data_IF_117716423878
#
_entry.id   IF_117716423878
#
_cell.length_a   1.000
_cell.length_b   1.000
_cell.length_c   1.000
_cell.angle_alpha   90.00
_cell.angle_beta   90.00
_cell.angle_gamma   90.00
#
_symmetry.space_group_name_H-M   'P 1'
#
loop_
_entity.id
_entity.type
_entity.pdbx_description
1 polymer ?
#
# COMPACT_ATOMS: atom_id res chain seq x y z
N UNK A 1 0.64 5.60 72.30
CA UNK A 1 -0.30 5.16 73.24
C UNK A 1 -1.88 5.88 73.47
N UNK A 2 -3.03 4.99 72.57
CA UNK A 2 -3.27 4.09 72.54
C UNK A 2 -4.86 4.48 73.33
N UNK A 3 -5.97 5.04 72.79
CA UNK A 3 -7.20 4.32 73.42
C UNK A 3 -8.33 5.21 72.53
N UNK A 4 -8.73 4.59 71.08
CA UNK A 4 -10.69 3.80 71.09
C UNK A 4 -11.95 4.35 71.16
N UNK A 5 -12.13 4.59 70.40
CA UNK A 5 -13.41 3.87 69.74
C UNK A 5 -14.86 4.47 70.22
N UNK A 6 -15.86 4.41 69.57
CA UNK A 6 -17.24 4.91 69.50
C UNK A 6 -17.77 6.24 69.20
N UNK A 7 -18.17 6.51 67.89
CA UNK A 7 -19.67 6.16 67.47
C UNK A 7 -20.59 6.85 68.39
N UNK A 8 -21.08 7.93 67.39
CA UNK A 8 -22.36 8.96 67.95
C UNK A 8 -22.92 8.57 66.46
N UNK A 9 -24.00 7.57 66.85
CA UNK A 9 -25.35 7.43 65.64
C UNK A 9 -26.53 8.14 66.63
N UNK A 10 -26.59 9.89 66.20
CA UNK A 10 -28.14 10.40 66.87
C UNK A 10 -28.99 10.57 65.62
N UNK A 11 -30.03 10.45 65.21
CA UNK A 11 -31.28 11.04 64.49
C UNK A 11 -31.98 12.20 64.87
N UNK A 12 -32.31 12.98 63.50
CA UNK A 12 -33.74 12.77 63.91
C UNK A 12 -34.37 12.79 61.92
N UNK A 13 -35.76 12.01 62.16
CA UNK A 13 -36.45 11.87 61.18
C UNK A 13 -36.60 12.92 60.37
N UNK A 14 -36.10 13.37 59.25
CA UNK A 14 -37.27 14.33 58.30
C UNK A 14 -37.71 12.98 56.58
N UNK A 15 -39.02 12.63 56.82
CA UNK A 15 -39.86 12.51 56.18
C UNK A 15 -39.31 13.52 54.72
N UNK A 16 -38.77 12.58 53.79
CA UNK A 16 -38.99 13.27 52.42
C UNK A 16 -39.36 11.99 51.32
N UNK A 17 -40.69 12.03 51.34
CA UNK A 17 -41.35 10.90 49.91
C UNK A 17 -40.66 11.03 48.89
N UNK A 18 -39.55 10.81 48.43
CA UNK A 18 -38.70 11.01 46.88
C UNK A 18 -39.03 9.84 45.88
N UNK A 19 -39.80 9.41 45.08
CA UNK A 19 -40.33 8.77 44.00
C UNK A 19 -38.68 7.88 43.13
N UNK A 20 -39.23 6.88 43.64
CA UNK A 20 -37.46 6.23 42.83
C UNK A 20 -37.47 6.89 41.40
N UNK A 21 -36.00 7.29 41.32
CA UNK A 21 -36.11 7.05 39.91
C UNK A 21 -34.34 6.64 39.68
N UNK A 22 -34.38 5.17 39.63
CA UNK A 22 -33.22 4.71 39.12
C UNK A 22 -32.94 5.03 38.37
N UNK A 23 -31.83 5.91 38.34
CA UNK A 23 -30.61 6.05 36.86
C UNK A 23 -30.08 4.64 36.74
N UNK A 24 -30.44 4.37 35.70
CA UNK A 24 -29.18 3.22 35.23
C UNK A 24 -28.49 4.20 34.55
N UNK A 25 -27.21 4.34 35.22
CA UNK A 25 -26.00 4.61 34.36
C UNK A 25 -25.29 3.88 33.48
N UNK A 26 -25.76 3.77 32.69
CA UNK A 26 -25.55 3.86 31.13
C UNK A 26 -23.90 3.88 30.16
N UNK A 27 -23.28 3.00 31.53
CA UNK A 27 -21.81 3.57 30.83
C UNK A 27 -21.52 3.07 29.47
N UNK A 28 -21.03 4.09 28.68
CA UNK A 28 -21.08 3.83 27.24
C UNK A 28 -20.12 2.62 27.04
N UNK A 29 -20.05 1.75 26.67
CA UNK A 29 -18.89 0.63 26.30
C UNK A 29 -18.46 1.46 24.85
N UNK A 30 -17.20 2.68 24.80
CA UNK A 30 -16.39 2.69 24.00
C UNK A 30 -15.67 1.11 23.48
N UNK A 31 -16.08 0.58 22.59
CA UNK A 31 -15.44 0.16 21.77
C UNK A 31 -14.72 0.59 20.93
N UNK A 32 -13.21 0.19 21.60
CA UNK A 32 -11.49 0.12 20.30
C UNK A 32 -11.91 -0.69 19.76
N UNK A 33 -12.24 0.39 18.10
CA UNK A 33 -12.28 -0.25 16.80
C UNK A 33 -10.24 0.00 16.66
N UNK A 34 -9.78 -1.07 16.76
CA UNK A 34 -8.81 -1.70 16.08
C UNK A 34 -8.24 -1.40 14.57
N UNK A 35 -7.82 0.04 13.57
CA UNK A 35 -7.73 0.00 12.86
C UNK A 35 -6.55 -0.28 12.38
N UNK A 36 -6.86 -1.76 11.41
CA UNK A 36 -6.20 -2.66 10.80
C UNK A 36 -5.64 -1.76 9.85
N UNK A 37 -4.27 -1.35 10.26
CA UNK A 37 -3.14 -1.23 8.89
C UNK A 37 -3.15 -1.91 8.19
N UNK A 38 -3.60 -1.76 6.83
CA UNK A 38 -3.93 -2.07 5.46
C UNK A 38 -2.24 -2.01 5.20
N UNK A 39 -1.33 -3.42 4.85
CA UNK A 39 -0.14 -3.08 4.32
C UNK A 39 -0.07 -2.45 3.07
N UNK A 40 0.25 -1.10 2.67
CA UNK A 40 0.86 -0.27 1.63
C UNK A 40 0.94 -1.19 0.76
N UNK A 41 1.07 -1.43 -0.62
CA UNK A 41 1.60 -1.69 -1.82
C UNK A 41 3.28 -1.13 -1.75
N UNK A 42 4.07 -1.71 -1.98
CA UNK A 42 5.70 -1.45 -1.75
C UNK A 42 5.59 -0.92 -3.52
N UNK A 43 6.29 -0.08 -3.95
CA UNK A 43 6.38 0.16 -5.05
C UNK A 43 6.23 2.08 -4.98
N UNK A 44 6.07 2.82 -6.22
CA UNK A 44 5.78 3.81 -6.86
C UNK A 44 5.17 4.06 -8.08
N UNK A 45 4.98 5.86 -8.07
CA UNK A 45 3.79 6.12 -9.61
C UNK A 45 4.92 7.59 -9.85
N UNK A 46 5.32 6.84 -11.35
CA UNK A 46 6.16 8.56 -11.36
C UNK A 46 5.45 9.30 -11.94
N UNK A 47 6.15 10.71 -11.75
CA UNK A 47 5.17 11.76 -11.27
C UNK A 47 4.18 12.20 -12.28
N UNK A 48 4.11 11.64 -13.27
CA UNK A 48 3.40 11.87 -14.80
C UNK A 48 2.33 11.02 -14.41
N UNK A 49 1.90 10.22 -13.50
CA UNK A 49 1.41 8.82 -12.97
C UNK A 49 0.69 8.28 -14.15
N UNK A 50 1.62 8.30 -15.10
CA UNK A 50 1.03 7.11 -16.10
C UNK A 50 1.91 5.85 -16.25
N UNK A 51 2.69 5.97 -15.05
CA UNK A 51 3.56 4.52 -14.77
C UNK A 51 3.67 4.25 -13.20
N UNK A 52 3.37 3.12 -12.85
CA UNK A 52 3.48 2.46 -11.38
C UNK A 52 4.35 1.06 -11.62
N UNK A 53 4.98 0.69 -10.71
CA UNK A 53 5.77 -0.13 -10.17
C UNK A 53 5.40 -0.65 -9.16
N UNK A 54 4.99 -1.77 -8.86
CA UNK A 54 5.02 -2.67 -7.64
C UNK A 54 5.72 -3.64 -7.23
N UNK A 55 6.63 -3.86 -5.86
CA UNK A 55 7.29 -4.99 -5.88
C UNK A 55 6.71 -6.12 -4.95
N UNK A 56 7.02 -7.37 -5.04
CA UNK A 56 6.35 -8.40 -4.78
C UNK A 56 7.28 -9.31 -4.15
N UNK A 57 7.47 -10.14 -3.09
CA UNK A 57 8.27 -10.62 -2.42
C UNK A 57 7.67 -12.22 -2.39
N UNK A 58 7.43 -12.74 -3.29
CA UNK A 58 7.08 -14.23 -2.96
C UNK A 58 7.93 -15.38 -3.00
N UNK A 59 7.94 -16.07 -1.44
CA UNK A 59 9.00 -17.11 -1.37
C UNK A 59 10.40 -16.61 -0.96
N UNK A 60 10.74 -15.30 -0.95
CA UNK A 60 11.83 -15.10 -0.96
C UNK A 60 12.75 -14.29 -2.70
N UNK A 61 11.73 -14.49 -2.87
CA UNK A 61 12.13 -14.14 -4.59
C UNK A 61 11.50 -12.79 -4.52
N UNK A 62 12.40 -11.97 -5.26
CA UNK A 62 11.86 -10.28 -5.63
C UNK A 62 11.25 -10.65 -6.93
N UNK A 63 10.07 -9.90 -7.02
CA UNK A 63 9.56 -9.49 -8.52
C UNK A 63 9.32 -8.01 -8.15
N UNK A 64 9.48 -7.25 -10.03
CA UNK A 64 9.10 -6.21 -9.52
C UNK A 64 8.00 -6.05 -10.69
N UNK A 65 6.78 -5.53 -10.90
CA UNK A 65 6.16 -5.31 -12.08
C UNK A 65 5.72 -3.65 -12.09
N UNK A 66 5.61 -3.43 -13.59
CA UNK A 66 5.77 -2.38 -13.79
C UNK A 66 4.41 -1.99 -15.16
N UNK A 67 3.44 -1.42 -14.40
CA UNK A 67 2.27 -1.03 -15.70
C UNK A 67 2.36 -0.05 -16.35
N UNK A 68 2.32 0.39 -17.50
CA UNK A 68 2.35 1.98 -18.22
C UNK A 68 0.72 2.19 -19.03
N UNK A 69 -0.02 3.55 -18.08
CA UNK A 69 -1.70 3.35 -19.18
C UNK A 69 -1.38 3.90 -19.85
N UNK A 70 -0.70 5.30 -20.25
CA UNK A 70 -1.21 5.58 -21.73
C UNK A 70 -0.08 5.59 -22.62
N UNK A 71 -0.46 4.84 -23.65
CA UNK A 71 0.59 4.25 -24.59
C UNK A 71 0.36 4.88 -26.18
N UNK A 72 1.16 5.64 -26.75
CA UNK A 72 1.30 6.22 -28.32
C UNK A 72 1.38 4.85 -29.47
N UNK A 73 2.27 4.14 -29.27
CA UNK A 73 2.31 2.70 -29.94
C UNK A 73 1.92 1.65 -29.13
N UNK A 74 1.41 0.84 -29.43
CA UNK A 74 1.04 -0.43 -28.97
C UNK A 74 1.63 -1.33 -29.69
N UNK A 75 2.30 -2.29 -29.33
CA UNK A 75 2.69 -3.89 -29.67
C UNK A 75 1.62 -4.64 -29.93
N UNK A 76 2.20 -5.17 -31.12
CA UNK A 76 1.20 -6.40 -31.73
C UNK A 76 0.94 -7.31 -30.39
N UNK A 77 -0.45 -8.20 -30.16
CA UNK A 77 -0.47 -9.05 -29.13
C UNK A 77 0.10 -10.47 -29.89
N UNK A 78 1.05 -10.71 -28.99
CA UNK A 78 1.26 -12.89 -29.37
C UNK A 78 0.09 -13.78 -29.14
N UNK A 79 0.13 -14.58 -30.10
CA UNK A 79 -0.64 -15.66 -30.45
C UNK A 79 -1.16 -15.97 -28.93
N UNK A 80 -0.46 -16.86 -27.98
CA UNK A 80 -0.36 -17.79 -27.12
C UNK A 80 -0.86 -16.28 -25.76
N UNK A 81 -0.90 -15.23 -25.82
CA UNK A 81 -0.87 -14.27 -24.91
C UNK A 81 -2.57 -14.18 -25.14
N UNK A 82 -3.74 -14.70 -24.22
CA UNK A 82 -5.30 -14.75 -24.28
C UNK A 82 -5.91 -13.50 -22.77
N UNK A 83 -5.19 -12.61 -22.94
CA UNK A 83 -5.18 -11.12 -21.71
C UNK A 83 -4.60 -9.93 -22.68
N UNK A 84 -4.68 -9.21 -22.01
CA UNK A 84 -4.29 -7.19 -22.18
C UNK A 84 -3.05 -7.69 -22.57
N UNK A 85 -2.60 -7.18 -23.08
CA UNK A 85 -0.84 -7.38 -24.15
C UNK A 85 -0.49 -5.36 -24.17
N UNK A 86 0.68 -5.52 -23.87
CA UNK A 86 1.04 -4.40 -24.42
C UNK A 86 1.53 -3.35 -22.59
N UNK A 87 1.00 -3.20 -21.98
CA UNK A 87 1.26 -2.08 -20.85
C UNK A 87 1.58 -3.06 -19.07
N UNK A 88 1.97 -3.80 -19.57
CA UNK A 88 2.60 -4.62 -17.92
C UNK A 88 3.96 -5.44 -18.50
N UNK A 89 4.86 -5.63 -17.50
CA UNK A 89 6.51 -5.56 -17.97
C UNK A 89 6.34 -6.13 -15.92
N UNK A 90 7.29 -7.60 -15.89
CA UNK A 90 7.89 -7.69 -14.64
C UNK A 90 9.30 -7.93 -15.51
N UNK A 91 9.96 -8.28 -14.05
CA UNK A 91 11.57 -8.93 -13.60
C UNK A 91 11.70 -9.38 -12.86
N UNK A 92 12.41 -10.62 -12.46
CA UNK A 92 12.97 -11.20 -11.16
C UNK A 92 14.33 -10.71 -10.76
N UNK A 93 14.28 -10.50 -9.65
CA UNK A 93 15.54 -9.86 -9.18
C UNK A 93 16.70 -10.75 -9.87
N UNK A 94 16.90 -11.66 -10.36
CA UNK A 94 17.89 -12.10 -10.62
C UNK A 94 17.30 -13.26 -11.89
N UNK A 95 17.47 -12.84 -13.26
CA UNK A 95 16.63 -13.47 -14.16
C UNK A 95 16.33 -12.44 -15.61
N UNK A 96 15.24 -12.78 -15.67
CA UNK A 96 14.54 -12.05 -16.95
C UNK A 96 13.59 -11.11 -16.65
N UNK A 97 13.88 -10.26 -17.52
CA UNK A 97 12.68 -9.09 -17.80
C UNK A 97 12.02 -8.81 -18.93
N UNK A 98 10.72 -8.44 -19.13
CA UNK A 98 10.02 -8.76 -20.52
C UNK A 98 8.60 -8.07 -20.14
N UNK A 99 8.05 -7.95 -21.21
CA UNK A 99 6.65 -7.34 -20.90
C UNK A 99 5.60 -8.72 -20.82
N UNK A 100 4.50 -9.21 -20.16
CA UNK A 100 3.67 -9.53 -19.90
C UNK A 100 2.21 -9.56 -20.39
N UNK A 101 1.84 -10.74 -20.86
CA UNK A 101 0.12 -10.66 -20.73
C UNK A 101 -0.28 -10.34 -19.66
N UNK A 102 -1.20 -10.08 -19.24
CA UNK A 102 -1.73 -9.42 -17.86
C UNK A 102 -3.03 -8.78 -18.10
N UNK A 103 -4.69 -9.55 -17.07
CA UNK A 103 -5.70 -9.19 -17.32
C UNK A 103 -5.71 -7.88 -16.01
N UNK A 104 -4.87 -7.59 -15.32
CA UNK A 104 -5.02 -7.31 -14.07
C UNK A 104 -3.95 -5.63 -14.10
N UNK A 105 -3.88 -4.67 -13.09
CA UNK A 105 -3.28 -3.99 -13.21
C UNK A 105 -2.54 -3.48 -11.99
N UNK A 106 -1.43 -2.99 -12.03
CA UNK A 106 -0.62 -2.26 -10.29
C UNK A 106 -0.69 -1.34 -10.42
N UNK A 107 -1.62 -0.23 -10.97
CA UNK A 107 -1.94 1.02 -10.98
C UNK A 107 -2.34 1.39 -9.47
N UNK A 108 -1.87 1.96 -8.43
CA UNK A 108 -2.66 2.42 -7.29
C UNK A 108 -2.21 3.95 -6.70
N UNK A 109 -2.80 4.51 -6.19
CA UNK A 109 -2.64 6.06 -6.21
C UNK A 109 -2.26 6.30 -4.77
N UNK A 110 -2.17 5.85 -3.93
CA UNK A 110 -1.82 5.07 -2.68
C UNK A 110 -0.26 4.78 -2.71
N UNK A 111 0.29 4.82 -3.49
CA UNK A 111 1.94 4.45 -3.71
C UNK A 111 2.55 6.14 -4.06
N UNK A 112 3.68 6.24 -3.16
CA UNK A 112 4.37 7.44 -3.10
C UNK A 112 4.78 7.51 -4.57
N UNK A 113 4.86 8.62 -5.21
CA UNK A 113 5.94 9.35 -6.11
C UNK A 113 7.31 9.26 -6.34
N UNK A 114 7.76 8.41 -7.05
CA UNK A 114 9.38 9.15 -7.63
C UNK A 114 9.55 9.87 -8.21
N UNK A 115 9.96 11.08 -7.44
CA UNK A 115 10.17 12.64 -8.38
C UNK A 115 11.20 12.26 -9.61
N UNK A 116 11.06 12.98 -10.62
CA UNK A 116 12.34 13.11 -11.56
C UNK A 116 13.32 12.81 -11.02
N UNK A 117 14.66 12.39 -11.81
CA UNK A 117 15.66 12.46 -11.19
C UNK A 117 16.29 11.66 -10.22
N UNK A 118 15.31 11.21 -9.58
CA UNK A 118 15.47 10.03 -8.51
C UNK A 118 15.57 8.68 -9.02
N UNK A 119 15.86 8.21 -7.71
CA UNK A 119 16.08 6.66 -8.13
C UNK A 119 15.95 5.69 -6.95
N UNK A 120 15.10 4.34 -6.83
CA UNK A 120 14.28 4.02 -6.32
C UNK A 120 15.10 2.62 -6.34
N UNK A 121 15.58 2.33 -5.25
CA UNK A 121 15.88 0.46 -5.15
C UNK A 121 15.26 -0.23 -3.87
N UNK A 122 15.56 -1.52 -3.98
CA UNK A 122 14.67 -2.32 -3.23
C UNK A 122 15.12 -4.18 -3.73
N UNK A 123 15.41 -4.69 -2.98
CA UNK A 123 15.35 -6.19 -3.91
C UNK A 123 15.88 -6.95 -4.66
N UNK A 124 17.09 -5.97 -4.87
CA UNK A 124 18.00 -5.97 -6.46
C UNK A 124 17.44 -5.22 -7.48
N UNK A 125 16.70 -4.71 -7.37
CA UNK A 125 16.36 -3.55 -8.56
C UNK A 125 16.57 -2.48 -8.03
N UNK A 126 16.75 -1.83 -9.13
CA UNK A 126 16.93 -0.03 -9.15
C UNK A 126 16.25 0.26 -10.43
N UNK A 127 15.48 1.33 -10.41
CA UNK A 127 14.89 2.13 -10.89
C UNK A 127 15.24 3.72 -11.37
N UNK A 128 15.30 4.64 -12.42
CA UNK A 128 15.10 5.71 -12.07
C UNK A 128 14.68 6.08 -13.25
N UNK A 129 13.65 7.35 -12.43
CA UNK A 129 12.21 8.44 -13.05
C UNK A 129 13.16 9.51 -13.29
N UNK A 130 12.89 9.56 -15.12
CA UNK A 130 13.40 10.69 -15.59
C UNK A 130 12.45 11.17 -16.40
N UNK A 131 12.48 12.60 -17.06
CA UNK A 131 11.23 13.43 -17.75
C UNK A 131 10.72 12.71 -18.80
N UNK A 132 12.41 11.74 -19.41
CA UNK A 132 12.44 11.01 -20.98
C UNK A 132 11.32 9.79 -20.57
N UNK A 133 11.41 9.03 -19.33
CA UNK A 133 10.80 8.11 -19.14
C UNK A 133 11.32 7.26 -17.88
N UNK A 134 10.70 5.91 -17.23
CA UNK A 134 11.19 5.24 -16.33
C UNK A 134 12.39 4.23 -16.89
N UNK A 135 13.69 3.85 -16.43
CA UNK A 135 14.08 3.19 -16.58
C UNK A 135 14.25 2.23 -15.48
N UNK A 136 14.25 0.63 -15.28
CA UNK A 136 14.11 -0.19 -14.40
C UNK A 136 15.33 -1.17 -14.56
N UNK A 137 16.15 -1.97 -13.50
CA UNK A 137 17.06 -3.29 -14.56
C UNK A 137 17.00 -3.64 -12.88
N UNK A 138 17.30 -5.08 -13.01
CA UNK A 138 17.92 -6.05 -11.61
C UNK A 138 19.50 -5.95 -11.52
N UNK A 139 19.72 -6.95 -10.29
CA UNK A 139 21.12 -7.14 -10.01
C UNK A 139 22.11 -7.89 -11.72
N UNK A 140 21.43 -7.96 -12.41
CA UNK A 140 22.22 -8.74 -13.68
C UNK A 140 22.24 -7.86 -14.85
N UNK A 141 21.62 -6.49 -14.81
CA UNK A 141 21.70 -5.57 -15.98
C UNK A 141 20.11 -6.08 -16.81
N UNK A 142 19.64 -6.72 -16.69
CA UNK A 142 18.51 -7.06 -17.30
C UNK A 142 17.43 -6.42 -16.62
N UNK A 143 16.38 -4.94 -17.90
CA UNK A 143 15.43 -4.30 -17.24
C UNK A 143 14.48 -4.44 -18.73
N UNK A 144 13.95 -3.16 -18.49
CA UNK A 144 12.89 -2.29 -19.45
C UNK A 144 13.14 -0.71 -19.10
N UNK A 145 13.02 0.14 -20.65
CA UNK A 145 12.50 1.19 -20.72
C UNK A 145 11.36 1.82 -20.42
N UNK A 146 10.56 2.90 -20.19
CA UNK A 146 8.68 3.05 -20.60
C UNK A 146 9.14 4.10 -20.81
N UNK A 147 8.23 4.82 -21.56
CA UNK A 147 7.60 5.68 -21.59
C UNK A 147 6.56 5.85 -22.74
N UNK A 148 5.54 7.03 -22.80
CA UNK A 148 4.59 7.03 -23.50
C UNK A 148 4.78 6.69 -24.97
N UNK A 149 5.91 7.06 -25.70
CA UNK A 149 6.06 7.03 -26.94
C UNK A 149 6.88 5.49 -27.12
N UNK A 150 7.57 4.88 -26.56
CA UNK A 150 8.68 4.15 -26.66
C UNK A 150 8.36 3.00 -25.10
N UNK A 151 8.51 1.39 -25.64
CA UNK A 151 9.34 0.67 -24.51
C UNK A 151 9.85 -0.21 -25.13
N UNK A 152 10.99 -0.50 -24.11
CA UNK A 152 12.28 -1.23 -24.38
C UNK A 152 12.91 -2.34 -23.70
N UNK A 153 12.80 -3.22 -23.85
CA UNK A 153 13.37 -4.55 -22.68
C UNK A 153 14.81 -4.65 -23.06
N UNK A 154 15.39 -4.88 -21.81
CA UNK A 154 17.12 -5.17 -22.14
C UNK A 154 17.46 -6.30 -21.37
#
# INVERSE_FOLDING_TARGET
MDARIKSGHDRPEFMVRMRYLQFCLLAPFVAATAVHAQDRPIGFLTPSKNIACQFFSNDGQGVLRCDIINLEVRPRRPADCELDYGHAFEMSAKGAAGRICAGDTVMDASLSVLAYGEVWQRGGFTCRSEQSGLTCFNAMQRGFSLARGRQEVF
#
